data_IF_508933697449
#
_entry.id   IF_508933697449
#
_cell.length_a   1.000
_cell.length_b   1.000
_cell.length_c   1.000
_cell.angle_alpha   90.00
_cell.angle_beta   90.00
_cell.angle_gamma   90.00
#
_symmetry.space_group_name_H-M   'P 1'
#
loop_
_entity.id
_entity.type
_entity.pdbx_description
1 polymer ?
#
# COMPACT_ATOMS: atom_id res chain seq x y z
N UNK A 1 -14.19 8.10 2.49
CA UNK A 1 -13.16 8.87 3.55
C UNK A 1 -12.36 8.75 3.30
N UNK A 2 -11.59 9.75 2.93
CA UNK A 2 -9.99 9.84 2.55
C UNK A 2 -9.24 9.82 3.65
N UNK A 3 -8.67 7.94 3.27
CA UNK A 3 -7.34 7.98 4.17
C UNK A 3 -6.20 9.17 4.79
N UNK A 4 -5.77 9.62 5.51
CA UNK A 4 -5.13 10.49 5.73
C UNK A 4 -3.32 9.78 5.27
N UNK A 5 -2.68 10.83 4.14
CA UNK A 5 -1.87 10.86 3.41
C UNK A 5 -0.20 10.15 4.43
N UNK A 6 -0.53 10.18 5.94
CA UNK A 6 0.57 9.67 6.70
C UNK A 6 0.55 8.63 6.89
N UNK A 7 -0.92 7.56 6.73
CA UNK A 7 -1.01 6.41 6.57
C UNK A 7 -0.19 5.52 5.72
N UNK A 8 -0.76 5.88 4.65
CA UNK A 8 -0.19 5.15 3.11
C UNK A 8 1.12 5.42 2.93
N UNK A 9 2.16 6.35 3.54
CA UNK A 9 3.32 6.68 3.82
C UNK A 9 4.00 6.13 4.76
N UNK A 10 3.56 5.71 5.98
CA UNK A 10 4.03 4.97 6.64
C UNK A 10 3.70 3.08 6.57
N UNK A 11 2.86 2.75 6.01
CA UNK A 11 3.22 1.67 5.06
C UNK A 11 4.04 1.13 3.83
N UNK A 12 4.12 2.20 3.15
CA UNK A 12 5.20 2.27 2.49
C UNK A 12 6.54 2.05 3.29
N UNK A 13 6.92 2.92 3.93
CA UNK A 13 8.10 2.58 5.12
C UNK A 13 8.35 1.42 5.14
N UNK A 14 7.22 0.72 6.09
CA UNK A 14 7.25 -0.36 6.32
C UNK A 14 7.68 -1.36 5.45
N UNK A 15 7.22 -1.46 4.14
CA UNK A 15 7.37 -2.47 3.21
C UNK A 15 9.15 -1.82 2.67
N UNK A 16 9.04 -0.49 2.30
CA UNK A 16 11.11 -0.53 2.59
C UNK A 16 11.55 -1.15 3.48
N UNK A 17 11.49 -0.99 4.63
CA UNK A 17 12.13 -0.64 6.06
C UNK A 17 12.30 -2.52 6.26
N UNK A 18 10.72 -2.87 5.49
CA UNK A 18 11.77 -4.80 5.56
C UNK A 18 12.32 -5.41 4.28
N UNK A 19 12.42 -4.77 3.08
CA UNK A 19 13.26 -5.05 2.00
C UNK A 19 14.72 -4.18 2.28
N UNK A 20 14.95 -3.49 3.12
CA UNK A 20 16.37 -3.03 3.53
C UNK A 20 16.87 -3.78 4.51
N UNK A 21 16.23 -4.45 5.67
CA UNK A 21 16.66 -5.21 6.70
C UNK A 21 16.48 -6.90 5.81
N UNK A 22 16.64 -7.76 4.86
CA UNK A 22 16.69 -8.49 4.06
C UNK A 22 18.05 -7.70 3.48
N UNK A 23 17.74 -6.62 2.52
CA UNK A 23 19.59 -6.71 2.45
C UNK A 23 20.43 -6.72 3.26
N UNK A 24 20.13 -5.98 4.24
CA UNK A 24 21.69 -5.95 5.15
C UNK A 24 21.98 -7.31 5.68
N UNK A 25 20.60 -8.27 6.04
CA UNK A 25 20.51 -9.73 6.32
C UNK A 25 21.35 -10.40 5.49
N UNK A 26 21.57 -10.20 4.06
CA UNK A 26 22.24 -10.84 3.25
C UNK A 26 23.69 -10.62 3.20
N UNK A 27 24.09 -9.26 2.84
CA UNK A 27 24.93 -8.86 3.21
C UNK A 27 26.26 -9.31 4.45
N UNK A 28 25.03 -8.80 5.53
CA UNK A 28 26.14 -9.46 6.73
C UNK A 28 26.35 -10.97 7.20
N UNK A 29 25.72 -11.94 6.21
CA UNK A 29 25.47 -13.86 6.42
C UNK A 29 24.72 -13.99 7.47
N UNK A 30 23.94 -13.48 8.21
CA UNK A 30 23.13 -13.46 9.48
C UNK A 30 21.44 -14.09 8.85
N UNK A 31 21.41 -15.42 9.18
CA UNK A 31 19.88 -15.86 9.26
C UNK A 31 19.27 -15.06 9.94
N UNK A 32 18.11 -14.67 9.08
CA UNK A 32 16.61 -14.41 10.33
C UNK A 32 16.19 -15.36 10.65
N UNK A 33 16.07 -15.30 12.20
CA UNK A 33 14.78 -16.16 13.19
C UNK A 33 13.80 -16.27 12.26
N UNK A 34 13.34 -17.67 12.13
CA UNK A 34 11.96 -17.54 11.13
C UNK A 34 10.54 -17.54 11.88
N UNK A 35 10.70 -17.07 13.38
CA UNK A 35 9.37 -16.86 13.65
C UNK A 35 9.29 -15.10 13.82
N UNK A 36 10.58 -14.71 13.72
CA UNK A 36 10.42 -12.97 13.49
C UNK A 36 9.98 -12.72 12.05
N UNK A 37 10.82 -13.47 11.09
CA UNK A 37 10.86 -13.62 9.39
C UNK A 37 9.10 -14.09 9.14
N UNK A 38 8.74 -14.62 9.68
CA UNK A 38 7.22 -15.10 9.53
C UNK A 38 5.98 -13.60 9.74
N UNK A 39 6.46 -12.96 11.09
CA UNK A 39 5.87 -12.18 11.89
C UNK A 39 6.20 -10.41 10.48
N UNK A 40 7.19 -10.29 10.49
CA UNK A 40 7.59 -9.20 9.63
C UNK A 40 6.38 -9.54 7.87
N UNK A 41 6.67 -10.71 7.44
CA UNK A 41 6.25 -10.98 6.46
C UNK A 41 4.87 -10.60 6.08
N UNK A 42 4.16 -11.13 7.38
CA UNK A 42 2.57 -10.68 7.74
C UNK A 42 2.29 -9.05 8.01
N UNK A 43 3.24 -8.35 8.58
CA UNK A 43 3.18 -6.86 8.78
C UNK A 43 3.16 -6.23 7.29
N UNK A 44 4.16 -7.02 6.48
CA UNK A 44 4.42 -6.37 4.79
C UNK A 44 3.11 -6.71 3.89
N UNK A 45 2.52 -8.65 4.31
CA UNK A 45 1.41 -8.36 3.14
C UNK A 45 0.30 -7.76 4.10
N UNK A 46 0.03 -7.09 5.56
CA UNK A 46 -1.54 -6.43 5.55
C UNK A 46 -0.56 -4.52 5.08
N UNK A 47 0.43 -4.15 5.15
CA UNK A 47 0.57 -3.04 4.48
C UNK A 47 0.86 -2.88 2.89
N UNK A 48 1.02 -3.94 2.32
CA UNK A 48 0.63 -4.13 1.18
C UNK A 48 -0.99 -3.96 0.25
N UNK A 49 -1.97 -4.84 1.58
CA UNK A 49 -3.07 -5.02 0.84
C UNK A 49 -3.94 -4.08 1.49
N UNK A 50 -3.04 -2.79 2.20
CA UNK A 50 -3.76 -1.49 2.60
C UNK A 50 -3.87 -0.40 1.81
N UNK A 51 -2.42 -0.82 0.84
CA UNK A 51 -1.76 0.10 -0.07
C UNK A 51 -2.66 -0.10 -1.21
N UNK A 52 -2.98 -1.29 -1.32
CA UNK A 52 -3.60 -1.93 -2.52
C UNK A 52 -5.17 -1.17 -2.17
N UNK A 53 -5.81 -1.51 -1.36
CA UNK A 53 -7.47 -1.33 -1.10
C UNK A 53 -7.06 0.69 -1.30
N UNK A 54 -6.41 1.26 -0.77
CA UNK A 54 -5.71 2.58 -0.74
C UNK A 54 -6.06 3.50 -2.33
N UNK A 55 -5.04 2.39 -3.27
CA UNK A 55 -4.70 2.38 -4.01
C UNK A 55 -6.36 2.45 -5.25
N UNK A 56 -6.93 1.65 -4.92
CA UNK A 56 -8.31 1.28 -5.64
C UNK A 56 -9.36 2.14 -5.31
N UNK A 57 -9.38 2.52 -4.23
CA UNK A 57 -10.69 3.62 -3.85
C UNK A 57 -10.27 4.79 -4.68
N UNK A 58 -9.08 5.40 -4.93
CA UNK A 58 -8.78 6.45 -5.43
C UNK A 58 -8.92 6.32 -7.64
N UNK A 59 -8.64 5.22 -7.48
CA UNK A 59 -9.67 4.65 -8.75
C UNK A 59 -10.48 4.81 -9.52
N UNK A 60 -11.32 4.51 -8.35
CA UNK A 60 -13.18 4.03 -8.24
C UNK A 60 -13.36 5.58 -8.41
N UNK A 61 -12.97 6.62 -7.78
CA UNK A 61 -13.50 7.59 -7.45
C UNK A 61 -12.90 8.55 -8.78
N UNK A 62 -11.74 7.95 -9.57
CA UNK A 62 -11.28 8.65 -10.36
C UNK A 62 -11.92 8.00 -11.48
N UNK A 63 -12.66 6.67 -11.74
CA UNK A 63 -13.54 7.03 -12.30
C UNK A 63 -15.08 7.12 -12.67
N UNK A 64 -15.21 7.64 -11.13
CA UNK A 64 -16.91 8.13 -11.15
C UNK A 64 -17.01 9.55 -11.96
N UNK A 65 -15.69 10.01 -11.34
CA UNK A 65 -16.12 11.60 -11.91
C UNK A 65 -15.62 11.56 -13.31
N UNK A 66 -15.07 10.05 -14.26
CA UNK A 66 -14.95 10.23 -15.07
C UNK A 66 -16.24 9.95 -15.59
N UNK A 67 -17.04 9.50 -15.28
CA UNK A 67 -18.47 8.80 -16.17
C UNK A 67 -19.63 10.31 -15.43
N UNK A 68 -19.83 11.06 -14.42
CA UNK A 68 -20.25 12.07 -14.02
C UNK A 68 -19.95 13.44 -15.02
N UNK A 69 -19.18 13.29 -15.41
CA UNK A 69 -18.78 14.41 -16.32
C UNK A 69 -19.45 14.76 -17.86
N UNK A 70 -20.39 13.47 -18.27
CA UNK A 70 -21.34 13.10 -19.45
C UNK A 70 -22.28 13.47 -19.32
N UNK A 71 -22.83 12.99 -18.24
CA UNK A 71 -24.11 12.99 -17.49
C UNK A 71 -25.17 14.46 -17.70
N UNK A 72 -24.55 15.50 -17.99
CA UNK A 72 -25.22 16.62 -17.84
C UNK A 72 -25.50 18.05 -19.01
N UNK A 73 -25.65 16.96 -19.91
CA UNK A 73 -25.91 17.69 -20.93
C UNK A 73 -26.94 16.89 -22.18
N UNK A 74 -28.49 16.74 -21.15
CA UNK A 74 -29.60 16.02 -22.46
C UNK A 74 -30.76 16.80 -21.14
N UNK A 75 -30.56 18.16 -20.99
CA UNK A 75 -32.28 18.93 -20.43
C UNK A 75 -31.87 19.89 -20.49
N UNK A 76 -31.79 20.61 -21.98
CA UNK A 76 -33.30 21.60 -22.21
C UNK A 76 -32.96 22.56 -23.51
#
# INVERSE_FOLDING_TARGET
>A
MRTPPLRSAVAGMIIVSFYSTWIAMEWSGREPDSLILLGAVAIVFGASYYLWDDAMGEGIEATQELQGDGSDDSEN
#
